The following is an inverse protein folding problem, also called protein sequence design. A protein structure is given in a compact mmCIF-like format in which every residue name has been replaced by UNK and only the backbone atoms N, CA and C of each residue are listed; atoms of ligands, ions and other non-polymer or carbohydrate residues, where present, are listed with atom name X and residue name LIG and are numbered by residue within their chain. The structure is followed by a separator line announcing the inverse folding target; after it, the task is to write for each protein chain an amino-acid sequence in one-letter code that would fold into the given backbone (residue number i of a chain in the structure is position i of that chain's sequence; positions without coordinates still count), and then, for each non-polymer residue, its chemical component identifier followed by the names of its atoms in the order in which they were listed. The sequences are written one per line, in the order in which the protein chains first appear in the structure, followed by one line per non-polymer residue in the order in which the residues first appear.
data_IF_579694528014
#
_entry.id   IF_579694528014
#
_cell.length_a   1.000
_cell.length_b   1.000
_cell.length_c   1.000
_cell.angle_alpha   90.00
_cell.angle_beta   90.00
_cell.angle_gamma   90.00
#
_symmetry.space_group_name_H-M   'P 1'
#
loop_
_entity.id
_entity.type
_entity.pdbx_description
1 polymer ?
#
# COMPACT_ATOMS: atom_id res chain seq x y z
N UNK A 1 -25.06 2.78 10.90
CA UNK A 1 -25.35 2.51 12.66
C UNK A 1 -25.70 3.07 13.36
N UNK A 2 -26.86 2.39 14.16
CA UNK A 2 -27.67 2.98 14.92
C UNK A 2 -26.71 3.89 16.08
N UNK A 3 -27.32 4.98 17.09
CA UNK A 3 -26.36 5.40 17.97
C UNK A 3 -25.51 4.12 19.21
N UNK A 4 -26.37 3.67 19.55
CA UNK A 4 -26.04 2.34 20.21
C UNK A 4 -24.75 1.50 19.87
N UNK A 5 -24.62 1.13 18.61
CA UNK A 5 -23.76 0.49 17.65
C UNK A 5 -22.88 1.19 18.09
N UNK A 6 -23.00 2.98 17.24
CA UNK A 6 -21.68 3.22 17.24
C UNK A 6 -21.04 3.89 18.00
N UNK A 7 -21.55 3.58 19.44
CA UNK A 7 -21.22 3.83 21.00
C UNK A 7 -20.18 2.85 21.72
N UNK A 8 -20.85 1.69 20.75
CA UNK A 8 -20.39 0.62 21.26
C UNK A 8 -18.74 0.24 20.49
N UNK A 9 -18.50 0.74 19.16
CA UNK A 9 -17.43 0.53 18.58
C UNK A 9 -16.20 1.52 18.56
N UNK A 10 -16.47 2.52 19.37
CA UNK A 10 -15.34 3.32 19.54
C UNK A 10 -15.40 3.31 20.93
N UNK A 11 -15.88 2.45 21.63
CA UNK A 11 -15.74 2.45 23.22
C UNK A 11 -16.57 3.25 23.99
N UNK A 12 -17.59 4.13 23.25
CA UNK A 12 -17.63 5.93 23.63
C UNK A 12 -19.04 5.57 24.45
N UNK A 13 -19.28 6.48 25.33
CA UNK A 13 -21.00 6.47 25.74
C UNK A 13 -21.56 7.14 24.44
N UNK A 14 -22.97 6.87 24.61
CA UNK A 14 -23.84 7.56 23.57
C UNK A 14 -23.76 8.42 23.91
N UNK A 15 -24.03 9.39 25.13
CA UNK A 15 -23.78 10.62 25.24
C UNK A 15 -22.70 11.35 24.80
N UNK A 16 -20.94 10.89 24.64
CA UNK A 16 -20.39 11.42 23.74
C UNK A 16 -20.34 11.37 22.43
N UNK A 17 -21.10 10.28 21.91
CA UNK A 17 -21.11 9.68 20.46
C UNK A 17 -22.31 11.13 19.89
N UNK A 18 -23.21 11.65 20.38
CA UNK A 18 -23.99 12.19 20.50
C UNK A 18 -23.61 14.12 20.44
N UNK A 19 -22.77 14.18 21.46
CA UNK A 19 -21.96 15.81 21.63
C UNK A 19 -20.91 15.92 20.27
N UNK A 20 -20.13 14.59 20.09
CA UNK A 20 -19.06 14.52 18.51
C UNK A 20 -20.25 15.06 17.48
N UNK A 21 -20.93 14.45 17.49
CA UNK A 21 -21.99 14.71 16.13
C UNK A 21 -22.27 15.45 15.99
N UNK A 22 -22.72 16.44 17.23
CA UNK A 22 -23.67 18.04 17.38
C UNK A 22 -22.10 18.89 17.15
N UNK A 23 -21.23 18.56 17.27
CA UNK A 23 -20.35 19.30 17.45
C UNK A 23 -19.74 19.51 16.24
N UNK A 24 -19.61 18.40 15.20
CA UNK A 24 -19.48 18.43 13.59
C UNK A 24 -18.43 17.47 13.87
N UNK A 25 -17.81 16.97 15.05
CA UNK A 25 -16.34 16.04 14.68
C UNK A 25 -16.72 14.68 14.77
N UNK A 26 -18.41 14.15 14.40
CA UNK A 26 -18.13 12.69 13.89
C UNK A 26 -19.53 13.11 13.03
N UNK A 27 -19.38 12.79 11.61
CA UNK A 27 -20.19 13.00 10.05
C UNK A 27 -21.47 12.03 11.30
N UNK A 28 -22.61 12.32 10.72
CA UNK A 28 -23.42 11.76 10.44
C UNK A 28 -24.95 12.05 9.81
N UNK A 29 -26.03 11.43 9.38
CA UNK A 29 -26.92 11.37 8.40
C UNK A 29 -28.58 11.14 9.00
N UNK A 30 -29.34 11.58 9.12
CA UNK A 30 -30.52 11.35 9.63
C UNK A 30 -31.73 10.73 8.61
N UNK A 31 -32.05 9.74 9.01
CA UNK A 31 -33.02 9.05 8.64
C UNK A 31 -34.71 10.10 8.55
N UNK A 32 -35.42 9.63 7.40
CA UNK A 32 -37.20 10.14 7.71
C UNK A 32 -37.30 10.67 9.28
N UNK A 33 -37.10 9.50 9.71
CA UNK A 33 -38.26 10.10 11.22
C UNK A 33 -36.64 10.49 12.19
N UNK A 34 -35.82 11.33 11.37
CA UNK A 34 -35.53 12.19 12.48
C UNK A 34 -34.18 11.60 13.17
N UNK A 35 -33.93 10.15 13.04
CA UNK A 35 -33.05 9.55 14.14
C UNK A 35 -31.75 9.82 13.16
N UNK A 36 -30.42 9.73 14.19
CA UNK A 36 -29.11 9.96 13.68
C UNK A 36 -28.59 8.37 13.25
N UNK A 37 -28.17 8.00 12.33
CA UNK A 37 -27.59 6.81 11.45
C UNK A 37 -25.65 7.71 11.03
N UNK A 38 -25.00 6.39 11.77
CA UNK A 38 -23.37 6.46 11.23
C UNK A 38 -22.87 5.27 10.49
N UNK A 39 -21.92 6.46 9.55
CA UNK A 39 -21.26 4.92 8.93
C UNK A 39 -19.97 4.67 10.03
N UNK A 40 -19.34 3.62 9.27
CA UNK A 40 -18.31 2.90 10.16
C UNK A 40 -16.94 3.56 9.80
N UNK A 41 -16.57 4.10 8.49
CA UNK A 41 -15.49 4.75 7.94
C UNK A 41 -15.41 6.20 8.41
N UNK A 42 -16.90 6.84 8.73
CA UNK A 42 -16.83 8.03 9.50
C UNK A 42 -16.03 7.65 10.98
N UNK A 43 -16.62 6.71 11.90
CA UNK A 43 -15.91 6.11 12.94
C UNK A 43 -14.39 5.85 13.30
N UNK A 44 -14.03 5.05 12.14
CA UNK A 44 -12.91 5.20 11.59
C UNK A 44 -11.95 6.18 11.60
N UNK A 45 -12.38 7.04 11.15
CA UNK A 45 -11.84 8.60 10.52
C UNK A 45 -11.96 9.40 11.92
N UNK A 46 -12.72 9.56 12.29
CA UNK A 46 -12.35 10.15 13.98
C UNK A 46 -11.64 9.33 14.62
N UNK A 47 -11.86 8.21 14.59
CA UNK A 47 -10.50 7.26 15.90
C UNK A 47 -9.30 7.58 15.46
N UNK A 48 -8.91 8.10 14.30
CA UNK A 48 -7.55 8.36 13.54
C UNK A 48 -7.19 7.40 13.32
N UNK A 49 -8.38 5.98 12.82
CA UNK A 49 -7.47 4.73 12.47
C UNK A 49 -7.44 4.88 10.80
N UNK A 50 -6.04 4.17 10.66
CA UNK A 50 -5.74 4.05 8.60
C UNK A 50 -6.81 3.82 8.01
N UNK A 51 -7.57 4.83 7.38
CA UNK A 51 -8.42 4.45 6.19
C UNK A 51 -7.73 3.62 4.78
N UNK A 52 -8.52 2.87 3.89
CA UNK A 52 -7.63 2.26 3.06
C UNK A 52 -6.89 3.53 2.27
N UNK A 53 -7.33 4.54 1.83
CA UNK A 53 -7.42 5.63 1.76
C UNK A 53 -5.77 6.31 1.82
N UNK A 54 -5.90 6.68 3.35
CA UNK A 54 -4.38 6.98 3.94
C UNK A 54 -3.71 5.74 3.98
N UNK A 55 -3.50 4.58 3.63
CA UNK A 55 -2.90 3.43 3.49
C UNK A 55 -2.33 3.29 2.44
N UNK A 56 -3.09 3.92 1.70
CA UNK A 56 -2.47 4.05 0.42
C UNK A 56 -1.29 5.33 0.02
N UNK A 57 -2.09 6.79 0.71
CA UNK A 57 -0.96 7.97 0.68
C UNK A 57 0.40 7.38 1.62
N UNK A 58 0.40 6.53 2.30
CA UNK A 58 1.18 6.20 2.96
C UNK A 58 2.47 5.20 2.45
N UNK A 59 1.88 4.56 1.16
CA UNK A 59 2.52 3.66 0.45
C UNK A 59 3.42 4.27 -0.10
N UNK A 60 5.18 4.48 0.08
CA UNK A 60 6.10 4.85 -0.73
C UNK A 60 6.23 2.95 -1.59
N UNK A 61 6.65 3.36 -3.06
CA UNK A 61 6.36 2.19 -3.65
C UNK A 61 7.89 2.15 -4.71
N UNK A 62 8.88 1.05 -4.27
CA UNK A 62 10.00 1.03 -4.98
C UNK A 62 9.58 0.02 -6.29
N UNK A 63 9.82 0.21 -7.28
CA UNK A 63 10.02 -0.17 -8.26
C UNK A 63 10.94 -0.87 -9.27
N UNK A 64 10.91 -2.01 -9.47
CA UNK A 64 12.48 -2.68 -9.57
C UNK A 64 12.32 -3.73 -11.07
N UNK A 65 13.07 -3.22 -12.29
CA UNK A 65 12.96 -3.74 -13.50
C UNK A 65 14.05 -4.47 -13.71
N UNK A 66 14.48 -5.76 -14.51
CA UNK A 66 15.26 -6.62 -14.70
C UNK A 66 15.52 -7.12 -16.12
N UNK A 67 16.46 -6.86 -16.70
CA UNK A 67 16.99 -7.60 -17.87
C UNK A 67 17.90 -8.48 -17.63
N UNK A 68 17.59 -10.04 -18.55
CA UNK A 68 18.76 -10.77 -18.56
C UNK A 68 20.15 -10.42 -19.38
N UNK A 69 19.96 -9.63 -20.98
CA UNK A 69 20.62 -9.64 -21.80
C UNK A 69 20.58 -7.75 -22.22
N UNK A 70 21.32 -7.70 -23.05
CA UNK A 70 21.60 -6.10 -23.73
C UNK A 70 20.84 -6.25 -25.10
N UNK A 71 20.09 -6.97 -25.60
CA UNK A 71 19.78 -6.60 -26.63
C UNK A 71 17.81 -6.19 -26.98
N UNK A 72 17.61 -4.99 -26.80
CA UNK A 72 16.12 -4.62 -26.60
C UNK A 72 16.08 -3.85 -25.24
N UNK A 73 17.19 -4.28 -24.53
CA UNK A 73 17.33 -3.63 -22.81
C UNK A 73 16.62 -2.71 -22.69
N UNK A 74 17.30 -1.35 -23.71
CA UNK A 74 16.53 -0.08 -23.08
C UNK A 74 14.62 -0.23 -23.41
N UNK A 75 14.69 -0.78 -24.46
CA UNK A 75 12.85 -0.86 -24.71
C UNK A 75 12.16 -1.53 -23.71
N UNK A 76 13.09 -2.54 -23.42
CA UNK A 76 12.28 -3.64 -22.12
C UNK A 76 12.08 -3.18 -20.79
N UNK A 77 13.39 -2.67 -20.14
CA UNK A 77 13.33 -1.74 -19.04
C UNK A 77 12.25 -0.81 -18.95
N UNK A 78 12.16 0.23 -19.93
CA UNK A 78 10.73 1.19 -19.82
C UNK A 78 9.52 0.54 -20.24
N UNK A 79 9.19 0.10 -20.74
CA UNK A 79 8.09 -1.01 -20.99
C UNK A 79 7.43 -1.84 -19.53
N UNK A 80 8.41 -2.41 -18.92
CA UNK A 80 8.12 -2.67 -17.69
C UNK A 80 8.06 -1.64 -16.73
N UNK A 81 8.61 -0.61 -16.64
CA UNK A 81 8.87 0.89 -16.00
C UNK A 81 7.65 1.17 -15.85
N UNK A 82 6.73 1.11 -17.19
CA UNK A 82 5.09 1.76 -17.50
C UNK A 82 4.67 0.81 -16.84
N UNK A 83 4.53 -0.03 -16.94
CA UNK A 83 3.65 -1.44 -16.34
C UNK A 83 3.61 -1.33 -15.10
N UNK A 84 4.85 -1.45 -14.06
CA UNK A 84 5.01 -1.02 -12.92
C UNK A 84 4.19 0.20 -12.23
N UNK A 85 4.44 1.86 -13.28
CA UNK A 85 3.74 2.66 -12.53
C UNK A 85 2.63 2.64 -12.85
N UNK A 86 1.79 2.02 -14.13
CA UNK A 86 0.47 2.45 -13.94
C UNK A 86 -0.17 1.11 -13.19
N UNK A 87 0.81 -0.10 -12.35
CA UNK A 87 0.22 -0.80 -11.46
C UNK A 87 0.27 -0.10 -10.09
N UNK A 88 1.04 1.23 -9.88
CA UNK A 88 1.21 1.37 -8.38
C UNK A 88 0.20 2.39 -7.83
N UNK A 89 -0.07 1.88 -6.65
CA UNK A 89 -1.37 2.44 -5.76
C UNK A 89 -1.04 3.43 -4.74
N UNK A 90 0.24 3.78 -4.45
CA UNK A 90 0.99 4.39 -3.78
C UNK A 90 2.20 5.74 -4.54
N UNK A 91 2.76 6.34 -4.08
CA UNK A 91 3.68 7.56 -4.47
C UNK A 91 4.96 6.36 -4.40
N UNK A 92 5.63 6.39 -6.26
CA UNK A 92 6.90 5.82 -6.64
C UNK A 92 7.65 7.09 -5.68
N UNK A 93 8.88 5.95 -4.95
CA UNK A 93 9.83 6.34 -4.27
C UNK A 93 11.31 6.85 -5.31
N UNK A 94 11.24 5.38 -6.09
CA UNK A 94 12.54 5.22 -7.12
C UNK A 94 12.16 4.32 -8.36
N UNK A 95 12.52 4.45 -8.99
CA UNK A 95 13.03 2.77 -9.74
C UNK A 95 14.61 2.32 -10.49
N UNK A 96 14.35 1.39 -9.39
CA UNK A 96 15.75 0.33 -9.85
C UNK A 96 15.87 -0.27 -10.88
N UNK A 97 17.16 -0.50 -11.83
CA UNK A 97 17.19 -0.71 -13.02
C UNK A 97 18.28 -1.96 -12.90
N UNK A 98 17.88 -3.09 -13.15
CA UNK A 98 19.06 -4.43 -13.34
C UNK A 98 19.62 -4.85 -14.15
N UNK A 99 20.62 -5.46 -14.87
CA UNK A 99 20.95 -5.86 -16.09
C UNK A 99 22.38 -6.72 -15.49
N UNK A 100 21.29 -8.28 -16.18
CA UNK A 100 22.58 -8.93 -15.94
C UNK A 100 21.84 -10.30 -15.87
N UNK A 101 22.72 -11.55 -16.23
CA UNK A 101 22.18 -13.01 -16.13
C UNK A 101 22.57 -13.64 -15.57
N UNK A 102 22.10 -14.99 -14.68
CA UNK A 102 22.01 -15.78 -13.74
C UNK A 102 21.90 -15.19 -12.72
N UNK A 103 22.14 -16.01 -11.43
CA UNK A 103 22.35 -15.44 -9.89
C UNK A 103 23.60 -14.90 -9.83
N UNK A 104 23.14 -13.06 -9.34
CA UNK A 104 25.03 -12.77 -8.62
C UNK A 104 23.85 -12.16 -7.72
N UNK A 105 24.81 -12.27 -6.27
CA UNK A 105 23.99 -11.46 -4.99
C UNK A 105 24.79 -10.29 -5.04
N UNK A 106 25.90 -10.07 -5.71
CA UNK A 106 26.58 -9.00 -5.63
C UNK A 106 26.49 -7.25 -6.83
N UNK A 107 24.66 -7.87 -6.96
CA UNK A 107 23.98 -6.19 -7.64
C UNK A 107 24.13 -5.08 -7.59
N UNK A 108 24.42 -4.07 -7.77
CA UNK A 108 24.25 -2.89 -7.34
C UNK A 108 22.73 -2.27 -7.25
N UNK A 109 22.17 -3.05 -8.51
CA UNK A 109 20.43 -2.24 -8.37
C UNK A 109 19.69 -2.41 -7.29
N UNK A 110 19.40 -4.26 -7.00
CA UNK A 110 19.01 -4.41 -5.60
C UNK A 110 19.85 -4.43 -4.50
N UNK A 111 20.92 -4.37 -4.41
CA UNK A 111 21.34 -4.12 -3.24
C UNK A 111 21.11 -2.48 -2.82
N UNK A 112 21.38 -1.49 -3.51
CA UNK A 112 20.61 -0.35 -3.24
C UNK A 112 19.35 -0.12 -2.90
N UNK A 113 18.46 -1.09 -3.36
CA UNK A 113 17.04 -1.21 -3.18
C UNK A 113 17.16 -2.05 -1.45
N UNK A 114 17.99 -3.08 -1.27
CA UNK A 114 17.58 -3.59 -0.21
C UNK A 114 18.13 -2.59 1.26
N UNK A 115 19.19 -1.48 0.13
CA UNK A 115 19.62 -0.68 1.75
C UNK A 115 18.85 0.31 2.03
N UNK A 116 17.78 0.85 0.87
CA UNK A 116 16.90 1.95 0.53
C UNK A 116 15.79 1.09 1.63
N UNK A 117 15.50 0.00 1.38
CA UNK A 117 14.24 -0.87 1.95
C UNK A 117 14.66 -0.71 3.90
N UNK A 118 16.02 -1.03 4.09
CA UNK A 118 16.29 -0.90 5.25
C UNK A 118 16.27 0.55 6.21
N UNK A 119 16.56 1.67 5.66
CA UNK A 119 16.14 2.32 6.05
C UNK A 119 14.50 3.09 5.78
N UNK A 120 14.29 2.20 5.19
CA UNK A 120 12.48 2.65 5.50
C UNK A 120 12.46 4.02 4.30
N UNK A 121 12.88 3.52 3.46
CA UNK A 121 12.43 5.03 2.02
C UNK A 121 10.83 4.82 1.16
N UNK A 122 10.68 3.15 1.62
CA UNK A 122 9.45 2.79 0.80
C UNK A 122 9.15 1.94 1.69
N UNK A 123 7.64 1.15 1.65
CA UNK A 123 6.97 0.04 1.97
C UNK A 123 6.40 -1.23 1.37
N UNK A 124 6.61 -1.18 -0.53
CA UNK A 124 6.79 -1.87 -0.69
C UNK A 124 7.64 -2.05 -2.19
N UNK A 125 7.65 -3.23 -2.33
CA UNK A 125 8.27 -3.75 -3.83
C UNK A 125 7.54 -3.87 -4.31
N UNK A 126 7.84 -3.43 -6.05
CA UNK A 126 6.78 -4.02 -7.11
C UNK A 126 7.90 -4.45 -7.92
N UNK A 127 7.51 -5.47 -8.67
CA UNK A 127 8.13 -6.24 -9.49
C UNK A 127 7.42 -6.85 -10.56
N UNK A 128 7.84 -6.78 -12.20
CA UNK A 128 6.54 -7.43 -12.86
C UNK A 128 6.72 -9.18 -12.88
N UNK A 129 7.74 -9.87 -12.39
CA UNK A 129 7.79 -11.04 -11.91
C UNK A 129 8.65 -11.67 -10.96
N UNK A 130 7.65 -12.38 -10.47
CA UNK A 130 8.47 -12.74 -8.55
C UNK A 130 9.83 -13.58 -8.72
N UNK A 131 10.53 -13.70 -10.29
CA UNK A 131 11.66 -14.43 -10.44
C UNK A 131 12.86 -13.70 -10.38
N UNK A 132 12.50 -12.02 -10.36
CA UNK A 132 13.19 -11.12 -10.65
C UNK A 132 13.91 -11.02 -9.34
N UNK A 133 13.26 -10.99 -8.15
CA UNK A 133 14.03 -10.40 -6.43
C UNK A 133 14.87 -11.65 -6.93
N UNK A 134 14.58 -13.37 -6.60
CA UNK A 134 15.60 -14.50 -5.91
C UNK A 134 15.07 -15.31 -7.36
N UNK A 135 15.95 -15.94 -8.00
CA UNK A 135 15.96 -17.63 -8.38
C UNK A 135 16.56 -18.27 -7.36
N UNK A 136 15.40 -19.02 -6.74
CA UNK A 136 15.60 -20.07 -5.53
C UNK A 136 15.84 -21.60 -7.05
N UNK A 137 17.20 -22.34 -7.17
CA UNK A 137 17.22 -22.88 -7.84
C UNK A 137 17.20 -24.07 -6.62
N UNK A 138 16.61 -23.98 -6.01
CA UNK A 138 16.44 -25.75 -4.95
C UNK A 138 14.98 -26.23 -5.25
N UNK A 139 15.01 -27.27 -5.55
CA UNK A 139 13.50 -28.07 -5.63
C UNK A 139 12.64 -27.96 -4.11
N UNK A 140 11.51 -27.78 -4.41
CA UNK A 140 10.43 -28.06 -3.36
C UNK A 140 9.32 -28.11 -4.35
N UNK A 141 9.30 -29.48 -4.42
CA UNK A 141 7.60 -29.92 -5.30
C UNK A 141 7.23 -30.28 -3.82
N UNK A 142 5.51 -30.32 -3.85
CA UNK A 142 4.87 -30.08 -2.86
C UNK A 142 4.41 -28.72 -1.73
N UNK A 143 3.08 -28.44 -1.50
CA UNK A 143 1.73 -28.84 -2.00
C UNK A 143 0.69 -27.68 -2.01
#
# INVERSE_FOLDING_TARGET
MRIGEAAAYPNMSVVGVRKAASEGRLPSRRTRSGRRVFDREDLDVYLGRPTPESVRADRAEALYCRVSGSTGRESSLAHQEKMLRESATGTVYRVYQDCGSGPRETRAGPNRMLDDAATGHFTVVRVVWRDRLARFSGGVDRA
#
